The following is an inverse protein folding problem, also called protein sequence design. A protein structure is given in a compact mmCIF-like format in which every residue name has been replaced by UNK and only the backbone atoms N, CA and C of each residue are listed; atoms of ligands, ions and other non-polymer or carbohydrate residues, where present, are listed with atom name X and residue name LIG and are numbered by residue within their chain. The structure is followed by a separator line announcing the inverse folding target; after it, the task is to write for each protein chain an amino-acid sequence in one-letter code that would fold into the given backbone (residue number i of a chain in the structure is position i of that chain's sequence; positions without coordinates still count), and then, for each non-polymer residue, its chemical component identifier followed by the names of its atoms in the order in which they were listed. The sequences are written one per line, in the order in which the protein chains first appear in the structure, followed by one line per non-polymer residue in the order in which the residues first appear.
data_IF_636229352796
#
_entry.id   IF_636229352796
#
_cell.length_a   1.000
_cell.length_b   1.000
_cell.length_c   1.000
_cell.angle_alpha   90.00
_cell.angle_beta   90.00
_cell.angle_gamma   90.00
#
_symmetry.space_group_name_H-M   'P 1'
#
loop_
_entity.id
_entity.type
_entity.pdbx_description
1 polymer ?
#
# COMPACT_ATOMS: atom_id res chain seq x y z
N UNK A 1 -18.04 20.43 6.90
CA UNK A 1 -17.59 19.54 5.76
C UNK A 1 -17.93 17.86 5.86
N UNK A 2 -18.54 16.90 4.42
CA UNK A 2 -19.22 15.76 4.53
C UNK A 2 -18.18 14.61 5.31
N UNK A 3 -18.88 13.56 5.98
CA UNK A 3 -17.80 12.07 6.59
C UNK A 3 -16.82 11.47 4.96
N UNK A 4 -17.85 11.70 3.95
CA UNK A 4 -16.81 11.31 3.02
C UNK A 4 -16.03 11.94 2.73
N UNK A 5 -15.75 13.47 2.79
CA UNK A 5 -14.51 14.26 2.74
C UNK A 5 -13.72 13.90 3.43
N UNK A 6 -13.89 14.16 4.73
CA UNK A 6 -13.16 13.55 5.95
C UNK A 6 -12.39 12.54 5.74
N UNK A 7 -13.04 11.52 5.20
CA UNK A 7 -12.89 9.98 5.04
C UNK A 7 -11.19 9.63 3.70
N UNK A 8 -11.64 10.98 2.77
CA UNK A 8 -10.66 11.08 1.71
C UNK A 8 -9.70 12.02 2.50
N UNK A 9 -9.70 12.98 2.69
CA UNK A 9 -8.68 14.03 3.21
C UNK A 9 -8.09 12.95 4.28
N UNK A 10 -8.19 11.98 5.12
CA UNK A 10 -7.58 11.30 6.08
C UNK A 10 -6.73 10.38 5.65
N UNK A 11 -7.34 9.42 4.67
CA UNK A 11 -6.77 8.86 3.73
C UNK A 11 -5.54 9.20 2.74
N UNK A 12 -5.70 10.59 2.19
CA UNK A 12 -4.65 10.93 1.20
C UNK A 12 -3.48 11.85 2.60
N UNK A 13 -4.21 12.10 3.75
CA UNK A 13 -2.67 12.56 4.82
C UNK A 13 -2.12 11.56 4.73
N UNK A 14 -3.21 10.30 5.50
CA UNK A 14 -2.04 9.19 5.74
C UNK A 14 -1.62 8.37 4.71
N UNK A 15 -1.34 8.18 3.70
CA UNK A 15 -0.84 8.07 2.04
C UNK A 15 0.16 8.85 1.93
N UNK A 16 0.27 10.01 2.31
CA UNK A 16 1.17 10.95 1.90
C UNK A 16 2.09 10.79 2.80
N UNK A 17 1.85 10.99 4.40
CA UNK A 17 2.93 10.65 5.05
C UNK A 17 3.40 9.13 5.51
N UNK A 18 2.89 8.05 4.55
CA UNK A 18 3.40 6.75 4.10
C UNK A 18 4.25 6.61 3.18
N UNK A 19 3.98 7.62 2.12
CA UNK A 19 4.99 8.02 1.09
C UNK A 19 6.18 8.69 2.00
N UNK A 20 6.08 9.86 2.18
CA UNK A 20 7.08 10.44 2.46
C UNK A 20 8.14 9.53 3.76
N UNK A 21 7.74 8.62 4.61
CA UNK A 21 8.01 8.04 5.89
C UNK A 21 8.83 6.63 4.69
N UNK A 22 8.02 6.52 3.63
CA UNK A 22 8.93 5.64 3.25
C UNK A 22 10.32 5.83 2.68
N UNK A 23 10.08 7.08 1.70
CA UNK A 23 10.90 8.14 1.38
C UNK A 23 12.24 8.44 2.32
N UNK A 24 11.99 8.88 3.59
CA UNK A 24 13.12 9.11 4.88
C UNK A 24 13.44 8.01 4.99
N UNK A 25 12.70 6.42 4.93
CA UNK A 25 13.48 5.54 5.60
C UNK A 25 14.19 4.44 4.02
N UNK A 26 14.40 5.32 3.58
CA UNK A 26 15.40 4.36 1.77
C UNK A 26 16.50 4.30 2.39
N UNK A 27 16.89 3.64 2.96
CA UNK A 27 18.35 3.49 2.81
C UNK A 27 19.24 3.87 1.45
N UNK A 28 20.08 4.39 1.29
CA UNK A 28 21.18 4.91 0.21
C UNK A 28 21.11 3.77 -0.81
N UNK A 29 20.43 3.74 -2.16
CA UNK A 29 20.46 2.46 -3.00
C UNK A 29 18.80 1.80 -2.85
N UNK A 30 18.15 2.06 -3.50
CA UNK A 30 16.66 0.92 -3.62
C UNK A 30 17.29 -0.05 -3.58
N UNK A 31 16.96 -1.11 -2.37
CA UNK A 31 17.23 -2.02 -1.94
C UNK A 31 16.21 -3.19 -3.04
N UNK A 32 16.87 -4.57 -3.02
CA UNK A 32 16.06 -5.72 -3.51
C UNK A 32 14.53 -5.38 -3.33
N UNK A 33 14.29 -5.67 -2.04
CA UNK A 33 12.74 -5.16 -2.10
C UNK A 33 11.75 -3.60 -2.13
N UNK A 34 12.64 -2.90 -1.96
CA UNK A 34 12.25 -1.51 -2.00
C UNK A 34 11.70 -0.94 -3.25
N UNK A 35 11.11 -1.77 -4.44
CA UNK A 35 10.35 -1.35 -5.38
C UNK A 35 9.43 -1.88 -5.21
N UNK A 36 9.46 -3.36 -4.59
CA UNK A 36 7.95 -4.26 -4.46
C UNK A 36 7.35 -3.76 -3.29
N UNK A 37 8.06 -3.15 -2.09
CA UNK A 37 7.76 -2.80 -0.92
C UNK A 37 6.74 -1.44 -1.57
N UNK A 38 7.21 -0.54 -2.47
CA UNK A 38 6.75 0.85 -2.63
C UNK A 38 5.90 0.17 -3.99
N UNK A 39 5.45 -0.55 -4.19
CA UNK A 39 4.46 -0.86 -5.56
C UNK A 39 3.51 -1.78 -4.65
N UNK A 40 3.43 -2.18 -3.37
CA UNK A 40 2.46 -2.37 -2.29
C UNK A 40 1.71 -1.63 -1.58
N UNK A 41 2.69 -0.37 -0.91
CA UNK A 41 2.52 0.93 -0.60
C UNK A 41 1.26 1.80 -1.53
N UNK A 42 1.51 2.01 -2.81
CA UNK A 42 0.74 2.55 -3.54
C UNK A 42 -0.34 2.00 -3.90
N UNK A 43 -0.53 0.19 -4.48
CA UNK A 43 -1.98 0.09 -4.53
C UNK A 43 -3.11 0.03 -3.11
N UNK A 44 -1.69 0.00 -2.03
CA UNK A 44 -2.91 -0.05 -0.99
C UNK A 44 -3.37 1.67 -0.49
N UNK A 45 -2.83 2.47 -1.05
CA UNK A 45 -3.12 3.83 -1.09
C UNK A 45 -4.29 4.22 -1.91
N UNK A 46 -4.10 3.64 -3.43
CA UNK A 46 -4.81 3.74 -4.62
C UNK A 46 -6.22 3.28 -4.17
N UNK A 47 -6.07 1.53 -3.85
CA UNK A 47 -7.52 0.89 -3.44
C UNK A 47 -8.37 1.85 -1.99
N UNK A 48 -7.53 1.97 -1.05
CA UNK A 48 -8.17 2.87 -0.04
C UNK A 48 -8.89 4.40 -0.57
N UNK A 49 -8.17 5.25 -1.32
CA UNK A 49 -8.68 6.47 -1.84
C UNK A 49 -10.15 6.21 -2.90
N UNK A 50 -9.90 4.78 -3.67
CA UNK A 50 -11.30 4.17 -4.31
C UNK A 50 -11.96 4.10 -3.16
N UNK A 51 -11.90 3.04 -2.22
CA UNK A 51 -13.16 2.45 -0.94
C UNK A 51 -13.71 3.76 -0.82
N UNK A 52 -13.01 5.16 -0.09
CA UNK A 52 -13.17 5.91 0.54
C UNK A 52 -14.00 7.24 -0.47
N UNK A 53 -13.81 6.54 -1.99
CA UNK A 53 -14.93 7.31 -2.65
C UNK A 53 -16.00 6.65 -3.10
N UNK A 54 -16.09 5.43 -2.51
CA UNK A 54 -17.69 4.79 -3.00
C UNK A 54 -17.45 3.94 -3.45
N UNK A 55 -16.11 3.98 -4.80
CA UNK A 55 -16.25 3.36 -6.00
C UNK A 55 -15.84 1.92 -5.81
N UNK A 56 -15.21 1.40 -4.67
CA UNK A 56 -14.79 0.02 -4.00
C UNK A 56 -16.02 -0.70 -3.52
N UNK A 57 -16.18 -1.57 -3.78
CA UNK A 57 -17.34 -2.52 -3.08
C UNK A 57 -16.32 -3.10 -1.95
N UNK A 58 -17.02 -3.63 -0.50
CA UNK A 58 -16.03 -4.35 0.65
C UNK A 58 -15.29 -5.45 0.21
N UNK A 59 -15.81 -6.21 -0.68
CA UNK A 59 -15.38 -7.47 -1.46
C UNK A 59 -14.05 -7.20 -2.44
N UNK A 60 -14.04 -6.52 -2.87
CA UNK A 60 -13.10 -6.10 -3.75
C UNK A 60 -11.84 -5.75 -3.03
N UNK A 61 -12.62 -4.57 -2.25
CA UNK A 61 -11.26 -4.34 -1.37
C UNK A 61 -10.62 -5.46 -0.06
N UNK A 62 -11.41 -6.80 0.18
CA UNK A 62 -10.87 -7.51 0.87
C UNK A 62 -9.98 -8.71 -0.26
N UNK A 63 -10.16 -8.68 -1.20
CA UNK A 63 -9.34 -9.78 -2.53
C UNK A 63 -8.33 -8.73 -2.76
N UNK A 64 -8.28 -7.00 -2.78
CA UNK A 64 -6.66 -6.61 -2.89
C UNK A 64 -6.01 -6.48 -1.41
N UNK A 65 -6.76 -6.46 -0.38
CA UNK A 65 -5.71 -6.67 0.30
C UNK A 65 -5.10 -8.01 1.06
N UNK A 66 -5.76 -9.08 1.21
CA UNK A 66 -5.44 -10.70 0.63
C UNK A 66 -4.55 -10.91 -0.91
N UNK A 67 -4.38 -10.19 -1.99
CA UNK A 67 -2.80 -10.37 -2.83
C UNK A 67 -2.12 -9.31 -1.97
N UNK A 68 -2.19 -8.11 -1.51
CA UNK A 68 -1.05 -7.74 -0.93
C UNK A 68 -0.07 -8.19 0.10
N UNK A 69 -1.17 -9.24 1.00
CA UNK A 69 -0.49 -9.85 2.14
C UNK A 69 -0.22 -11.13 1.46
N UNK A 70 -0.82 -11.81 0.58
CA UNK A 70 0.43 -13.17 -0.31
C UNK A 70 1.36 -12.05 -1.12
N UNK A 71 1.53 -11.16 -1.81
CA UNK A 71 2.45 -10.71 -2.05
C UNK A 71 3.78 -10.20 -1.63
N UNK A 72 3.90 -9.02 -0.45
CA UNK A 72 4.68 -9.12 1.18
C UNK A 72 4.78 -10.46 1.38
N UNK A 73 3.96 -11.64 2.02
CA UNK A 73 4.48 -12.70 2.01
C UNK A 73 5.57 -13.30 0.96
N UNK A 74 5.28 -13.52 0.18
CA UNK A 74 6.28 -13.99 -1.21
C UNK A 74 7.42 -13.41 -1.30
N UNK A 75 7.44 -11.82 -0.71
CA UNK A 75 8.72 -11.02 -0.96
C UNK A 75 9.41 -11.37 0.18
N UNK A 76 8.88 -11.83 1.63
CA UNK A 76 9.73 -12.63 2.66
C UNK A 76 10.46 -13.63 2.52
N UNK A 77 9.52 -14.66 2.09
CA UNK A 77 9.87 -15.96 2.11
C UNK A 77 10.46 -16.30 0.75
N UNK A 78 11.04 -15.41 -0.42
CA UNK A 78 11.51 -15.52 -1.99
C UNK A 78 13.29 -15.59 -1.38
N UNK A 79 13.77 -16.22 0.13
CA UNK A 79 14.90 -16.04 0.17
C UNK A 79 15.79 -17.69 0.15
N UNK A 80 15.40 -18.80 0.19
CA UNK A 80 15.82 -19.71 0.37
C UNK A 80 15.10 -20.96 -1.02
N UNK A 81 15.45 -19.87 -2.25
CA UNK A 81 15.02 -20.52 -3.42
C UNK A 81 16.39 -20.34 -4.52
N UNK A 82 17.65 -19.98 -4.22
CA UNK A 82 18.60 -19.17 -4.85
C UNK A 82 19.84 -20.57 -4.49
N UNK A 83 19.88 -21.10 -5.76
CA UNK A 83 20.43 -22.65 -5.43
C UNK A 83 22.24 -22.40 -5.18
#
# INVERSE_FOLDING_TARGET
MDVASWLLIAVLVVGLASLIGFFCTKTKGFGRFATSTFLILVVVIIAALFFAAGKLDLSLMANIFFAVIGFAGGLFTGKDNES
#
